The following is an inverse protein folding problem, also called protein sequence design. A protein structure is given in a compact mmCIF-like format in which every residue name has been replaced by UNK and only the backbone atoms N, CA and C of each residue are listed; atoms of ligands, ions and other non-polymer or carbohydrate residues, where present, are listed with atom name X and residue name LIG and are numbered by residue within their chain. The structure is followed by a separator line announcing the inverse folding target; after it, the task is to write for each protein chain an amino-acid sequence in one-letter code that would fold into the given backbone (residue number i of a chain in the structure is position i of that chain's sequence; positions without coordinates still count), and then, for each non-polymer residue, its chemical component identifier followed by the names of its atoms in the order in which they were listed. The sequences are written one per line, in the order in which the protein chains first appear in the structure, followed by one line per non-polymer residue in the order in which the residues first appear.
data_IF_717599749615
#
_entry.id   IF_717599749615
#
_cell.length_a   1.000
_cell.length_b   1.000
_cell.length_c   1.000
_cell.angle_alpha   90.00
_cell.angle_beta   90.00
_cell.angle_gamma   90.00
#
_symmetry.space_group_name_H-M   'P 1'
#
loop_
_entity.id
_entity.type
_entity.pdbx_description
1 polymer ?
#
# COMPACT_ATOMS: atom_id res chain seq x y z
N UNK A 1 -21.40 48.70 -35.68
CA UNK A 1 -22.59 48.18 -36.11
C UNK A 1 -22.61 46.80 -37.26
N UNK A 2 -23.53 45.83 -36.66
CA UNK A 2 -23.70 44.90 -37.40
C UNK A 2 -22.59 43.54 -37.63
N UNK A 3 -23.12 42.46 -37.16
CA UNK A 3 -23.76 41.44 -36.75
C UNK A 3 -23.52 40.49 -35.76
N UNK A 4 -24.48 40.03 -34.99
CA UNK A 4 -25.82 39.93 -35.23
C UNK A 4 -26.03 38.35 -36.24
N UNK A 5 -25.41 37.20 -35.06
CA UNK A 5 -26.47 35.70 -35.28
C UNK A 5 -25.56 34.93 -34.03
N UNK A 6 -26.12 34.81 -33.20
CA UNK A 6 -27.28 34.00 -33.29
C UNK A 6 -26.74 32.57 -32.03
N UNK A 7 -26.50 32.37 -31.34
CA UNK A 7 -27.35 31.31 -30.80
C UNK A 7 -27.56 30.06 -31.31
N UNK A 8 -26.95 29.33 -31.04
CA UNK A 8 -27.35 27.58 -30.74
C UNK A 8 -26.30 26.94 -29.90
N UNK A 9 -26.19 26.53 -28.92
CA UNK A 9 -26.64 25.50 -28.18
C UNK A 9 -25.93 23.97 -28.07
N UNK A 10 -25.33 23.75 -27.32
CA UNK A 10 -24.80 22.06 -26.55
C UNK A 10 -24.23 21.55 -27.67
N UNK A 11 -23.41 20.73 -27.41
CA UNK A 11 -23.45 19.13 -27.10
C UNK A 11 -22.27 18.92 -25.93
N UNK A 12 -23.40 17.81 -24.93
CA UNK A 12 -22.70 18.08 -23.66
C UNK A 12 -21.71 16.86 -24.28
N UNK A 13 -20.32 16.80 -23.49
CA UNK A 13 -19.60 15.61 -23.48
C UNK A 13 -19.14 15.62 -21.79
N UNK A 14 -20.38 15.43 -20.91
CA UNK A 14 -20.45 15.01 -19.75
C UNK A 14 -19.89 13.21 -19.74
N UNK A 15 -18.32 13.57 -19.99
CA UNK A 15 -17.76 11.67 -19.48
C UNK A 15 -17.68 11.80 -18.11
N UNK A 16 -18.85 11.90 -17.36
CA UNK A 16 -18.54 11.98 -15.92
C UNK A 16 -17.84 10.16 -15.92
N UNK A 17 -16.67 10.19 -15.84
CA UNK A 17 -15.99 9.14 -15.20
C UNK A 17 -16.00 9.14 -14.04
N UNK A 18 -16.81 8.05 -13.10
CA UNK A 18 -17.14 8.67 -12.31
C UNK A 18 -15.64 7.94 -11.76
N UNK A 19 -14.61 8.51 -11.78
CA UNK A 19 -13.35 8.06 -10.44
C UNK A 19 -13.77 8.08 -9.31
N UNK A 20 -13.82 6.98 -8.50
CA UNK A 20 -13.82 6.75 -7.27
C UNK A 20 -12.67 7.33 -6.32
N UNK A 21 -13.51 8.55 -6.17
CA UNK A 21 -12.30 9.95 -5.57
C UNK A 21 -11.29 9.26 -5.07
N UNK A 22 -10.17 9.42 -5.23
CA UNK A 22 -8.85 9.54 -4.16
C UNK A 22 -8.53 10.38 -3.83
N UNK A 23 -9.38 10.86 -2.36
CA UNK A 23 -8.72 12.44 -1.99
C UNK A 23 -7.70 12.57 -1.87
N UNK A 24 -6.72 12.95 -1.97
CA UNK A 24 -5.29 12.94 -1.49
C UNK A 24 -5.54 13.48 -0.15
N UNK A 25 -4.77 12.45 0.50
CA UNK A 25 -4.19 13.11 1.50
C UNK A 25 -2.57 13.68 2.19
N UNK A 26 -2.45 14.47 1.71
CA UNK A 26 -0.69 14.87 1.70
C UNK A 26 -0.10 14.41 2.25
N UNK A 27 -0.30 14.35 3.70
CA UNK A 27 0.85 13.53 4.28
C UNK A 27 1.01 11.78 4.13
N UNK A 28 -0.24 11.18 4.13
CA UNK A 28 0.19 10.18 3.48
C UNK A 28 0.49 9.86 2.49
N UNK A 29 0.13 10.96 1.22
CA UNK A 29 1.06 10.66 0.29
C UNK A 29 2.65 10.79 0.27
N UNK A 30 2.97 11.84 0.69
CA UNK A 30 3.96 12.42 0.70
C UNK A 30 5.21 10.74 1.52
N UNK A 31 4.14 10.70 2.73
CA UNK A 31 5.09 10.14 3.10
C UNK A 31 5.02 8.17 2.16
N UNK A 32 4.19 7.81 1.58
CA UNK A 32 4.07 6.77 0.57
C UNK A 32 5.56 6.97 -0.17
N UNK A 33 5.57 8.49 -0.83
CA UNK A 33 6.85 8.37 -1.89
C UNK A 33 7.66 8.85 -1.61
N UNK A 34 8.17 9.45 0.03
CA UNK A 34 9.10 8.75 1.06
C UNK A 34 9.98 7.32 1.10
N UNK A 35 8.82 6.43 0.69
CA UNK A 35 8.54 5.04 1.09
C UNK A 35 9.13 4.45 -0.16
N UNK A 36 8.81 4.80 -0.88
CA UNK A 36 9.44 4.64 -2.32
C UNK A 36 10.64 4.81 -3.07
N UNK A 37 10.84 5.73 -2.37
CA UNK A 37 12.55 6.37 -2.90
C UNK A 37 12.97 5.57 -1.77
N UNK A 38 12.90 5.75 -0.54
CA UNK A 38 13.85 5.26 0.55
C UNK A 38 13.80 3.54 0.50
N UNK A 39 13.04 2.51 0.03
CA UNK A 39 13.48 1.42 -0.31
C UNK A 39 13.73 0.81 -1.59
N UNK A 40 13.55 1.49 -2.68
CA UNK A 40 13.78 2.07 -4.23
C UNK A 40 12.83 0.49 -4.65
N UNK A 41 11.74 1.00 -4.41
CA UNK A 41 10.14 1.07 -5.00
C UNK A 41 10.33 0.97 -6.26
N UNK A 42 9.94 -0.17 -7.01
CA UNK A 42 9.24 0.08 -8.64
C UNK A 42 8.50 -0.24 -8.80
N UNK A 43 7.26 -0.47 -9.41
CA UNK A 43 5.94 -1.33 -9.44
C UNK A 43 6.04 -1.19 -11.10
N UNK A 44 5.33 -2.62 -11.38
CA UNK A 44 4.81 -2.65 -12.90
C UNK A 44 3.75 -2.19 -13.59
N UNK A 45 2.56 -1.36 -12.87
CA UNK A 45 2.00 -1.06 -13.47
C UNK A 45 0.96 -0.08 -12.26
N UNK A 46 0.30 0.85 -12.66
CA UNK A 46 -0.58 1.91 -11.56
C UNK A 46 -1.18 1.21 -11.16
N UNK A 47 -1.79 0.28 -11.59
CA UNK A 47 -2.81 -1.19 -10.42
C UNK A 47 -2.30 -1.68 -9.52
N UNK A 48 -1.13 -2.06 -10.02
CA UNK A 48 -0.13 -2.51 -8.87
C UNK A 48 0.41 -1.96 -7.49
N UNK A 49 0.68 -0.18 -8.10
CA UNK A 49 0.89 0.67 -7.30
C UNK A 49 -0.23 0.91 -6.63
N UNK A 50 -1.37 1.30 -7.01
CA UNK A 50 -2.58 1.27 -5.97
C UNK A 50 -2.38 -0.08 -5.22
N UNK A 51 -2.32 -0.88 -5.54
CA UNK A 51 -3.03 -2.17 -4.93
C UNK A 51 -2.07 -1.90 -3.67
N UNK A 52 -0.37 -1.77 -4.05
CA UNK A 52 0.57 -1.69 -3.02
C UNK A 52 0.74 -0.47 -2.12
N UNK A 53 0.07 1.04 -2.28
CA UNK A 53 -0.04 1.37 -1.80
C UNK A 53 -1.74 1.17 -0.63
N UNK A 54 -2.10 0.32 -1.26
CA UNK A 54 -3.41 -0.13 -0.18
C UNK A 54 -3.17 -0.89 0.79
N UNK A 55 -2.32 -1.84 0.60
CA UNK A 55 -1.14 -2.65 1.60
C UNK A 55 -0.50 -2.02 2.56
N UNK A 56 0.43 -0.95 1.75
CA UNK A 56 1.17 0.20 2.79
C UNK A 56 0.29 0.98 3.67
N UNK A 57 -0.35 1.25 3.35
CA UNK A 57 -1.20 2.38 4.22
C UNK A 57 -1.71 1.56 5.45
N UNK A 58 -2.85 0.39 5.07
CA UNK A 58 -2.78 -0.65 6.31
C UNK A 58 -2.10 -1.03 7.07
N UNK A 59 -0.68 -1.26 6.81
CA UNK A 59 0.42 -1.60 7.63
C UNK A 59 1.03 -0.62 8.54
N UNK A 60 0.93 0.56 7.58
CA UNK A 60 1.29 2.11 8.33
C UNK A 60 -0.02 2.49 9.75
N UNK A 61 -0.93 2.17 9.53
CA UNK A 61 -2.37 2.49 10.45
C UNK A 61 -1.73 1.30 11.64
N UNK A 62 -1.53 -0.09 10.92
CA UNK A 62 -1.31 -0.79 12.34
C UNK A 62 -0.10 -0.71 13.10
N UNK A 63 1.08 0.14 12.64
CA UNK A 63 2.18 0.38 13.02
C UNK A 63 2.15 1.30 13.70
N UNK A 64 1.39 2.40 13.35
CA UNK A 64 1.25 3.70 14.18
C UNK A 64 0.28 3.56 15.37
N UNK A 65 -0.94 2.41 15.19
CA UNK A 65 -1.85 1.95 16.58
C UNK A 65 -0.72 1.11 17.72
N UNK A 66 0.02 0.06 17.16
CA UNK A 66 0.81 -0.44 18.02
C UNK A 66 1.71 0.46 19.01
N UNK A 67 2.39 1.55 18.16
CA UNK A 67 3.43 2.49 18.86
C UNK A 67 2.74 3.40 19.76
N UNK A 68 1.17 3.99 19.62
CA UNK A 68 0.29 4.71 20.18
C UNK A 68 -0.07 3.43 21.69
N UNK A 69 -0.24 2.32 20.88
CA UNK A 69 -0.68 1.39 22.21
C UNK A 69 0.93 1.24 23.19
N UNK A 70 1.68 1.17 22.63
CA UNK A 70 3.24 0.64 23.12
C UNK A 70 3.34 1.91 24.19
N UNK A 71 3.05 3.57 24.03
CA UNK A 71 2.66 4.39 24.94
C UNK A 71 2.30 4.44 25.82
N UNK A 72 1.09 3.76 25.83
CA UNK A 72 0.31 3.46 26.91
C UNK A 72 0.80 2.31 27.77
N UNK A 73 1.98 1.78 27.52
CA UNK A 73 2.14 1.20 28.01
C UNK A 73 2.03 -0.76 27.97
N UNK A 74 1.08 -0.96 26.81
CA UNK A 74 0.47 -1.95 26.48
C UNK A 74 1.05 -2.99 25.62
N UNK A 75 2.38 -2.57 24.91
CA UNK A 75 3.62 -3.11 24.10
C UNK A 75 4.93 -3.18 25.15
N UNK A 76 6.04 -4.04 24.51
CA UNK A 76 7.21 -3.88 25.22
C UNK A 76 8.12 -3.46 23.91
N UNK A 77 7.65 -3.16 23.32
CA UNK A 77 8.50 -3.10 21.56
C UNK A 77 7.77 -1.64 20.70
N UNK A 78 8.36 -1.26 20.11
CA UNK A 78 7.67 -0.43 19.05
C UNK A 78 8.02 -0.90 17.77
N UNK A 79 7.06 -1.00 16.73
CA UNK A 79 7.16 -1.31 15.05
C UNK A 79 7.54 0.06 14.41
N UNK A 80 8.75 -0.28 13.29
CA UNK A 80 9.22 0.85 12.10
C UNK A 80 8.42 0.51 10.78
N UNK A 81 8.32 1.15 9.97
CA UNK A 81 8.28 1.21 8.52
C UNK A 81 9.38 0.37 7.94
N UNK A 82 9.14 -0.64 7.50
CA UNK A 82 10.46 -1.30 6.50
C UNK A 82 9.48 -1.71 4.87
N UNK A 83 11.08 -2.30 4.47
CA UNK A 83 10.99 -2.63 3.35
C UNK A 83 9.84 -3.57 2.57
N UNK A 84 8.94 -3.99 3.40
CA UNK A 84 8.01 -4.69 3.40
C UNK A 84 6.59 -4.50 3.83
N UNK A 85 6.84 -3.36 4.18
CA UNK A 85 5.12 -2.97 4.56
C UNK A 85 4.57 -2.84 3.55
N UNK A 86 4.86 -2.52 1.92
CA UNK A 86 3.98 -2.90 0.80
C UNK A 86 3.29 -4.06 0.75
N UNK A 87 4.36 -5.42 1.34
CA UNK A 87 3.89 -6.78 1.85
C UNK A 87 2.27 -7.17 2.66
N UNK A 88 1.78 -8.09 1.78
CA UNK A 88 0.72 -8.83 2.56
C UNK A 88 1.31 -10.12 3.74
N UNK A 89 1.10 -10.23 4.76
CA UNK A 89 1.20 -11.30 5.79
C UNK A 89 1.67 -12.71 5.25
N UNK A 90 0.13 -13.22 3.86
CA UNK A 90 0.87 -14.18 3.39
C UNK A 90 1.61 -13.95 2.37
N UNK A 91 2.19 -13.16 1.65
CA UNK A 91 2.97 -12.87 0.36
C UNK A 91 4.43 -12.68 1.60
N UNK A 92 4.67 -12.27 2.81
CA UNK A 92 6.07 -12.38 3.45
C UNK A 92 5.95 -13.49 4.10
N UNK A 93 5.13 -14.56 4.79
CA UNK A 93 5.05 -15.93 4.66
C UNK A 93 5.47 -16.87 3.51
N UNK A 94 5.45 -16.29 2.23
CA UNK A 94 5.60 -17.21 1.14
C UNK A 94 6.91 -16.72 0.63
N UNK A 95 7.63 -15.30 0.92
CA UNK A 95 8.63 -14.77 0.77
C UNK A 95 9.64 -15.61 1.38
N UNK A 96 9.37 -15.72 2.57
CA UNK A 96 10.09 -16.22 3.86
C UNK A 96 10.09 -17.72 3.96
N UNK A 97 9.36 -18.72 3.56
CA UNK A 97 9.24 -20.15 3.33
C UNK A 97 10.45 -20.92 3.31
N UNK A 98 11.24 -21.40 4.42
CA UNK A 98 12.14 -22.22 4.29
C UNK A 98 12.38 -23.58 3.80
N UNK A 99 12.82 -24.46 3.21
CA UNK A 99 12.84 -25.37 3.00
C UNK A 99 12.47 -26.56 4.71
N UNK A 100 11.52 -26.72 4.65
CA UNK A 100 11.07 -28.15 5.53
C UNK A 100 12.86 -29.13 5.65
N UNK A 101 12.93 -29.36 7.12
CA UNK A 101 13.98 -30.04 7.54
C UNK A 101 13.70 -31.45 7.08
N UNK A 102 14.52 -32.05 6.68
CA UNK A 102 13.94 -33.57 5.86
C UNK A 102 14.52 -34.45 7.06
N UNK A 103 13.15 -35.09 7.64
CA UNK A 103 12.94 -36.27 8.48
C UNK A 103 14.41 -36.95 8.23
N UNK A 104 15.45 -37.26 8.67
CA UNK A 104 16.54 -37.76 9.48
C UNK A 104 15.91 -39.46 9.79
N UNK A 105 16.24 -40.70 8.87
CA UNK A 105 15.33 -41.98 8.91
C UNK A 105 16.11 -41.95 10.57
N UNK A 106 15.12 -42.30 11.89
CA UNK A 106 15.73 -42.84 13.11
C UNK A 106 16.42 -43.76 13.16
N UNK A 107 17.75 -43.64 13.11
CA UNK A 107 18.59 -45.12 13.29
C UNK A 107 17.96 -45.57 14.65
N UNK A 108 17.39 -47.06 14.29
CA UNK A 108 17.27 -48.13 15.19
C UNK A 108 18.41 -48.49 15.74
N UNK A 109 18.73 -48.09 17.01
CA UNK A 109 20.05 -48.57 18.13
C UNK A 109 19.46 -49.91 18.46
N UNK A 110 20.34 -50.68 18.06
CA UNK A 110 19.94 -52.22 18.52
C UNK A 110 20.38 -52.46 20.07
#
# INVERSE_FOLDING_TARGET
MRCCYVFLLIVVVGTTIASSGFKPNPDVDERWERFKVKFQKTYASDAEELKRREIWEKNIANIDKHNDEFKEGKHSYMLAENKYADMTKEEWKNHFKGKKPSKKPKKKTA
#
